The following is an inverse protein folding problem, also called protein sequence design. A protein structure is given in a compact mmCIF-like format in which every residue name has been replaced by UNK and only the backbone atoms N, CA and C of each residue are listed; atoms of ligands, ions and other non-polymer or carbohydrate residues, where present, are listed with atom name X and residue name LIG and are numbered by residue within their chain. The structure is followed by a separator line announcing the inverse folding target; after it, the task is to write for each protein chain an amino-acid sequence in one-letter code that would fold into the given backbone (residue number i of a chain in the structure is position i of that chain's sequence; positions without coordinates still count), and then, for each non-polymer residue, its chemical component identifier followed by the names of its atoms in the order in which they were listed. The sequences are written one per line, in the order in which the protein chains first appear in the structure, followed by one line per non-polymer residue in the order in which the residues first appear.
data_IF_008389408807
#
_entry.id   IF_008389408807
#
_cell.length_a   1.000
_cell.length_b   1.000
_cell.length_c   1.000
_cell.angle_alpha   90.00
_cell.angle_beta   90.00
_cell.angle_gamma   90.00
#
_symmetry.space_group_name_H-M   'P 1'
#
loop_
_entity.id
_entity.type
_entity.pdbx_description
1 polymer ?
#
# COMPACT_ATOMS: atom_id res chain seq x y z
N UNK A 1 -6.07 -3.19 18.72
CA UNK A 1 -6.77 -3.62 17.48
C UNK A 1 -6.52 -3.58 16.60
N UNK A 2 -6.15 -3.57 15.32
CA UNK A 2 -6.59 -3.24 14.16
C UNK A 2 -7.89 -3.83 13.34
N UNK A 3 -8.29 -2.97 12.20
CA UNK A 3 -9.37 -3.42 11.08
C UNK A 3 -9.05 -3.09 10.26
N UNK A 4 -8.89 -3.75 8.85
CA UNK A 4 -8.86 -3.22 7.73
C UNK A 4 -9.96 -3.75 6.87
N UNK A 5 -10.39 -2.12 6.20
CA UNK A 5 -11.59 -2.70 5.40
C UNK A 5 -11.10 -2.34 3.68
N UNK A 6 -11.72 -2.99 2.79
CA UNK A 6 -11.72 -2.79 1.58
C UNK A 6 -13.11 -2.24 0.92
N UNK A 7 -13.02 -0.75 -0.30
CA UNK A 7 -14.13 -0.14 -0.23
C UNK A 7 -13.80 -0.03 -1.86
N UNK A 8 -14.49 0.72 -2.84
CA UNK A 8 -14.70 0.57 -3.99
C UNK A 8 -15.12 2.03 -3.76
N UNK A 9 -14.75 2.97 -5.42
CA UNK A 9 -14.77 4.42 -5.19
C UNK A 9 -16.44 4.68 -5.03
N UNK A 10 -17.27 3.51 -5.14
CA UNK A 10 -19.07 4.23 -5.23
C UNK A 10 -18.98 4.61 -3.10
N UNK A 11 -18.46 3.85 -2.47
CA UNK A 11 -18.62 4.22 -1.23
C UNK A 11 -17.57 5.87 -1.01
N UNK A 12 -18.63 6.83 -1.62
CA UNK A 12 -18.01 8.24 -0.79
C UNK A 12 -17.54 8.53 0.53
N UNK A 13 -18.83 8.06 1.49
CA UNK A 13 -18.04 8.68 2.61
C UNK A 13 -16.43 7.76 3.05
N UNK A 14 -16.37 6.72 3.22
CA UNK A 14 -15.21 6.17 3.02
C UNK A 14 -14.12 6.70 2.41
N UNK A 15 -14.16 6.70 0.99
CA UNK A 15 -13.13 7.79 0.13
C UNK A 15 -12.95 9.09 0.56
N UNK A 16 -13.98 9.93 1.13
CA UNK A 16 -13.71 10.96 2.10
C UNK A 16 -12.51 10.79 3.07
N UNK A 17 -12.91 9.81 3.94
CA UNK A 17 -11.95 9.54 4.91
C UNK A 17 -10.60 9.48 4.17
N UNK A 18 -10.59 8.27 3.62
CA UNK A 18 -9.23 8.31 2.54
C UNK A 18 -8.77 9.33 2.28
N UNK A 19 -9.20 10.42 1.39
CA UNK A 19 -8.47 11.19 1.02
C UNK A 19 -8.14 12.31 2.51
N UNK A 20 -9.23 12.08 3.20
CA UNK A 20 -8.55 12.99 4.85
C UNK A 20 -6.88 12.97 5.08
N UNK A 21 -6.65 11.31 5.10
CA UNK A 21 -5.68 10.87 5.49
C UNK A 21 -4.73 11.00 4.72
N UNK A 22 -4.98 10.95 3.10
CA UNK A 22 -4.14 11.37 2.50
C UNK A 22 -3.34 12.75 2.16
N UNK A 23 -4.67 13.53 2.70
CA UNK A 23 -4.09 15.12 2.39
C UNK A 23 -3.19 15.20 3.72
N UNK A 24 -3.34 14.95 4.81
CA UNK A 24 -2.40 14.91 5.77
C UNK A 24 -1.06 14.57 5.58
N UNK A 25 -0.69 13.64 5.38
CA UNK A 25 0.42 12.90 5.00
C UNK A 25 0.80 13.38 3.73
N UNK A 26 0.58 13.63 2.83
CA UNK A 26 1.25 13.72 1.50
C UNK A 26 1.04 14.91 0.76
N UNK A 27 0.09 15.69 1.32
CA UNK A 27 0.08 17.48 0.46
C UNK A 27 1.09 18.21 2.17
N UNK A 28 0.24 18.08 3.34
CA UNK A 28 0.77 18.63 4.24
C UNK A 28 2.09 18.59 4.93
N UNK A 29 2.30 16.86 5.23
CA UNK A 29 3.48 16.45 6.00
C UNK A 29 4.48 16.74 4.62
N UNK A 30 4.25 15.68 3.62
CA UNK A 30 5.39 15.75 2.30
C UNK A 30 5.30 17.00 1.61
N UNK A 31 4.49 17.93 1.15
CA UNK A 31 4.23 18.96 0.16
C UNK A 31 3.83 18.49 -1.18
N UNK A 32 3.24 17.42 -1.21
CA UNK A 32 3.15 17.11 -2.61
C UNK A 32 1.81 17.76 -3.11
N UNK A 33 1.90 18.33 -4.41
CA UNK A 33 0.65 18.79 -4.95
C UNK A 33 -0.42 18.01 -4.80
N UNK A 34 -1.73 18.75 -5.03
CA UNK A 34 -3.34 18.10 -4.91
C UNK A 34 -3.46 17.64 -6.30
N UNK A 35 -2.89 17.72 -7.42
CA UNK A 35 -2.76 17.32 -8.88
C UNK A 35 -1.62 15.91 -8.72
N UNK A 36 -0.63 16.10 -7.88
CA UNK A 36 -0.25 14.72 -7.93
C UNK A 36 -0.84 13.96 -7.30
N UNK A 37 -1.47 13.91 -5.98
CA UNK A 37 -2.26 13.14 -5.24
C UNK A 37 -3.09 12.46 -5.67
N UNK A 38 -4.19 13.33 -5.90
CA UNK A 38 -5.48 13.11 -6.53
C UNK A 38 -5.74 12.71 -8.14
N UNK A 39 -5.45 11.51 -8.25
CA UNK A 39 -5.29 10.67 -9.74
C UNK A 39 -5.50 10.05 -9.77
N UNK A 40 -6.36 8.83 -10.63
CA UNK A 40 -7.07 7.14 -10.75
C UNK A 40 -7.84 7.02 -9.65
N UNK A 41 -8.48 8.08 -9.12
CA UNK A 41 -9.28 7.23 -8.11
C UNK A 41 -10.32 6.29 -8.12
N UNK A 42 -11.26 6.63 -9.56
CA UNK A 42 -12.17 5.54 -9.77
C UNK A 42 -11.79 4.47 -10.29
N UNK A 43 -10.73 4.00 -10.57
CA UNK A 43 -9.86 2.72 -11.15
C UNK A 43 -9.34 2.28 -9.90
N UNK A 44 -9.40 2.55 -8.44
CA UNK A 44 -8.38 2.28 -7.22
C UNK A 44 -9.37 0.74 -6.69
N UNK A 45 -9.49 -0.11 -6.13
CA UNK A 45 -9.30 -0.70 -4.88
C UNK A 45 -9.16 -0.11 -3.93
N UNK A 46 -9.65 0.30 -2.95
CA UNK A 46 -9.43 1.25 -1.78
C UNK A 46 -9.47 0.53 -0.20
N UNK A 47 -8.94 1.20 0.30
CA UNK A 47 -8.37 0.29 2.00
C UNK A 47 -8.65 1.34 2.85
N UNK A 48 -8.77 0.89 4.03
CA UNK A 48 -8.79 1.98 5.32
C UNK A 48 -8.59 0.99 6.40
N UNK A 49 -7.09 1.11 7.38
CA UNK A 49 -7.07 0.87 8.68
C UNK A 49 -7.58 1.50 9.91
N UNK A 50 -8.49 0.94 10.73
CA UNK A 50 -8.57 1.58 11.55
C UNK A 50 -7.84 0.75 13.22
N UNK A 51 -8.20 1.64 14.32
CA UNK A 51 -7.43 1.38 15.48
C UNK A 51 -8.08 1.78 16.51
N UNK A 52 -9.18 1.05 17.54
CA UNK A 52 -9.65 1.62 18.09
C UNK A 52 -10.88 2.50 17.80
N UNK A 53 -11.81 1.99 16.35
CA UNK A 53 -12.46 2.16 16.03
C UNK A 53 -12.33 4.40 14.96
N UNK A 54 -10.83 4.47 15.26
CA UNK A 54 -10.45 5.60 14.56
C UNK A 54 -10.05 5.27 13.08
N UNK A 55 -10.25 5.41 12.24
CA UNK A 55 -9.34 5.64 10.73
C UNK A 55 -7.80 6.26 10.99
N UNK A 56 -7.01 5.17 10.50
CA UNK A 56 -5.29 6.29 10.49
C UNK A 56 -4.73 6.01 10.24
N UNK A 57 -5.08 5.30 8.39
CA UNK A 57 -4.38 4.66 7.44
C UNK A 57 -5.38 4.34 6.17
N UNK A 58 -4.30 4.56 5.81
CA UNK A 58 -4.67 4.00 4.24
C UNK A 58 -4.05 3.60 2.90
N UNK A 59 -4.73 2.85 1.66
CA UNK A 59 -3.61 2.40 0.85
C UNK A 59 -5.13 1.85 -0.31
N UNK A 60 -4.41 2.01 -1.27
CA UNK A 60 -5.02 1.79 -2.84
C UNK A 60 -4.12 0.67 -3.54
N UNK A 61 -4.72 0.43 -4.75
CA UNK A 61 -4.32 -0.80 -5.26
C UNK A 61 -4.92 -0.38 -7.14
N UNK A 62 -4.30 -0.01 -8.12
CA UNK A 62 -5.09 -0.33 -9.34
C UNK A 62 -4.12 -1.05 -10.48
N UNK A 63 -4.46 -1.93 -11.58
CA UNK A 63 -4.11 -2.78 -12.39
C UNK A 63 -3.51 -1.37 -13.54
N UNK A 64 -2.76 -1.81 -14.22
CA UNK A 64 -1.75 -1.39 -15.30
C UNK A 64 -1.08 -2.11 -16.10
N UNK A 65 -0.69 -1.81 -16.95
CA UNK A 65 -0.24 -2.71 -17.98
C UNK A 65 0.90 -3.68 -17.42
N UNK A 66 1.46 -3.65 -16.46
CA UNK A 66 2.34 -3.83 -15.77
C UNK A 66 1.87 -4.64 -14.78
N UNK A 67 1.04 -5.19 -13.68
CA UNK A 67 0.01 -5.85 -13.01
C UNK A 67 -0.73 -4.65 -12.03
N UNK A 68 -0.65 -5.53 -10.87
CA UNK A 68 -0.89 -4.86 -9.61
C UNK A 68 -0.42 -3.86 -9.00
N UNK A 69 -0.44 -2.44 -9.44
CA UNK A 69 -0.02 -1.59 -8.59
C UNK A 69 -0.03 -1.18 -7.47
N UNK A 70 0.56 -1.64 -5.92
CA UNK A 70 0.08 -0.44 -5.23
C UNK A 70 0.53 0.54 -4.27
N UNK A 71 -0.38 1.54 -4.04
CA UNK A 71 -0.13 3.04 -4.04
C UNK A 71 -0.58 3.81 -2.86
N UNK A 72 -0.17 4.95 -2.64
CA UNK A 72 -0.98 6.03 -1.46
C UNK A 72 -0.83 4.91 -0.05
N UNK A 73 0.07 4.42 0.54
CA UNK A 73 -0.20 4.03 1.86
C UNK A 73 0.80 5.34 2.53
N UNK A 74 -0.53 5.56 3.64
CA UNK A 74 -0.24 6.53 4.70
C UNK A 74 -0.59 6.25 5.66
N UNK A 75 -0.72 6.54 7.04
CA UNK A 75 -0.32 6.03 8.11
C UNK A 75 -0.58 7.87 9.12
N UNK A 76 -1.30 8.56 9.75
CA UNK A 76 -1.60 9.56 10.55
C UNK A 76 -0.31 9.22 11.81
N UNK A 77 0.25 10.68 12.30
CA UNK A 77 1.34 10.26 13.17
C UNK A 77 1.15 9.70 14.09
N UNK A 78 -0.63 9.79 14.35
CA UNK A 78 -1.03 8.65 15.80
C UNK A 78 -0.99 7.55 15.03
N UNK A 79 -1.11 7.50 14.49
CA UNK A 79 -1.52 5.78 13.97
C UNK A 79 0.15 4.95 13.82
N UNK A 80 1.35 5.55 14.06
CA UNK A 80 2.64 5.06 13.56
C UNK A 80 3.10 4.38 14.70
N UNK A 81 4.30 3.50 14.58
CA UNK A 81 4.68 2.63 15.51
C UNK A 81 3.69 1.72 16.46
N UNK A 82 2.78 1.24 15.82
CA UNK A 82 1.34 0.46 16.15
C UNK A 82 1.41 -1.08 15.31
N UNK A 83 1.97 -1.05 14.28
CA UNK A 83 2.20 -2.23 13.10
C UNK A 83 0.94 -2.41 12.59
N UNK A 84 0.21 -0.92 12.57
CA UNK A 84 -0.81 -1.14 11.39
C UNK A 84 -0.36 -0.84 9.92
N UNK A 85 0.80 -0.20 9.74
CA UNK A 85 0.97 -0.12 8.40
C UNK A 85 1.34 -1.47 7.86
N UNK A 86 2.13 -2.37 8.55
CA UNK A 86 1.79 -3.93 8.34
C UNK A 86 0.25 -4.82 8.40
N UNK A 87 -0.13 -4.37 8.90
CA UNK A 87 -1.41 -5.16 8.83
C UNK A 87 -2.33 -4.86 7.57
N UNK A 88 -1.82 -3.61 7.16
CA UNK A 88 -2.40 -2.97 6.32
C UNK A 88 -1.89 -3.26 4.77
N UNK A 89 -0.55 -3.27 4.92
CA UNK A 89 -0.04 -4.28 3.78
C UNK A 89 -0.17 -5.35 3.62
N UNK A 90 -0.05 -5.98 4.68
CA UNK A 90 -0.71 -7.23 4.66
C UNK A 90 -1.82 -7.73 3.90
N UNK A 91 -2.96 -6.99 4.63
CA UNK A 91 -4.48 -7.24 3.87
C UNK A 91 -4.63 -6.66 2.62
N UNK A 92 -4.07 -5.88 1.86
CA UNK A 92 -4.02 -5.54 0.75
C UNK A 92 -3.02 -6.57 -0.18
N UNK A 93 -1.70 -6.67 0.35
CA UNK A 93 -1.29 -7.76 -0.53
C UNK A 93 -2.16 -9.52 -0.86
N UNK A 94 -2.80 -9.67 0.53
CA UNK A 94 -3.67 -10.66 0.42
C UNK A 94 -4.65 -10.40 -1.01
N UNK A 95 -5.68 -9.57 -0.84
CA UNK A 95 -6.25 -9.13 -1.89
C UNK A 95 -5.32 -8.68 -2.95
N UNK A 96 -4.57 -8.47 -3.33
CA UNK A 96 -4.58 -8.39 -4.68
C UNK A 96 -3.42 -9.26 -5.49
N UNK A 97 -3.47 -10.63 -4.36
CA UNK A 97 -2.76 -11.86 -4.76
C UNK A 97 -4.21 -12.39 -5.75
N UNK A 98 -5.26 -12.52 -5.23
CA UNK A 98 -6.43 -13.07 -6.47
C UNK A 98 -6.15 -13.00 -7.74
N UNK A 99 -5.24 -12.08 -7.95
CA UNK A 99 -5.35 -11.87 -9.63
C UNK A 99 -4.35 -12.96 -10.27
N UNK A 100 -3.45 -13.09 -9.75
CA UNK A 100 -2.14 -13.96 -9.83
C UNK A 100 -1.69 -13.31 -11.08
N UNK A 101 -1.44 -11.84 -10.92
CA UNK A 101 -0.85 -10.70 -11.94
C UNK A 101 0.23 -10.33 -11.02
N UNK A 102 1.83 -9.65 -11.78
CA UNK A 102 3.16 -9.58 -10.67
C UNK A 102 2.49 -8.22 -9.78
N UNK A 103 2.51 -8.07 -8.65
CA UNK A 103 2.41 -7.08 -7.99
C UNK A 103 3.90 -6.23 -7.44
N UNK A 104 3.49 -4.68 -7.89
CA UNK A 104 4.20 -3.74 -7.80
C UNK A 104 4.42 -2.22 -7.14
N UNK A 105 5.25 -1.98 -6.72
CA UNK A 105 4.68 -0.47 -6.09
C UNK A 105 6.27 0.75 -6.66
N UNK A 106 6.09 1.55 -6.35
CA UNK A 106 7.25 2.97 -6.23
C UNK A 106 7.08 2.78 -4.59
N UNK A 107 8.33 3.11 -3.96
CA UNK A 107 8.65 3.19 -2.37
C UNK A 107 9.59 4.47 -2.20
N UNK A 108 9.11 4.95 -1.29
CA UNK A 108 10.01 6.52 -1.22
C UNK A 108 11.10 5.45 -0.59
N UNK A 109 12.17 6.35 -0.61
CA UNK A 109 13.93 5.86 -0.31
C UNK A 109 13.83 5.33 1.45
N UNK A 110 12.87 6.10 2.00
CA UNK A 110 13.10 5.97 3.75
C UNK A 110 12.14 4.98 4.82
N UNK A 111 11.38 4.57 3.48
CA UNK A 111 10.61 2.83 3.68
C UNK A 111 10.75 2.00 3.26
N UNK A 112 12.24 2.02 2.16
CA UNK A 112 12.82 0.60 1.01
C UNK A 112 12.24 -0.56 2.50
N UNK A 113 12.76 -0.80 3.62
CA UNK A 113 13.18 -1.29 4.10
C UNK A 113 11.91 -2.15 4.86
N UNK A 114 11.09 -1.61 5.26
CA UNK A 114 9.66 -2.00 5.42
C UNK A 114 9.04 -3.05 4.62
N UNK A 115 9.57 -2.26 3.28
CA UNK A 115 8.80 -3.06 1.88
C UNK A 115 9.91 -4.50 1.69
N UNK A 116 11.33 -4.13 1.94
CA UNK A 116 12.40 -5.24 1.94
C UNK A 116 11.32 -6.41 2.44
N UNK A 117 10.90 -6.15 4.02
CA UNK A 117 10.73 -7.09 5.21
C UNK A 117 9.58 -7.81 4.51
N UNK A 118 8.62 -7.60 3.52
CA UNK A 118 7.46 -7.75 3.73
C UNK A 118 7.50 -8.89 1.99
N UNK A 119 8.74 -8.98 1.67
CA UNK A 119 9.18 -9.44 0.10
C UNK A 119 9.15 -9.13 -1.14
N UNK A 120 9.19 -7.35 -1.24
CA UNK A 120 9.79 -6.92 -2.16
C UNK A 120 11.06 -6.42 -2.52
N UNK A 121 11.49 -6.53 -3.31
CA UNK A 121 13.00 -5.92 -4.16
C UNK A 121 12.94 -5.12 -4.97
N UNK A 122 13.84 -4.47 -4.82
CA UNK A 122 14.21 -3.34 -5.62
C UNK A 122 14.58 -3.65 -6.83
N UNK A 123 13.83 -3.01 -8.44
CA UNK A 123 13.91 -3.87 -9.59
C UNK A 123 14.08 -2.91 -10.28
N UNK A 124 14.76 -1.63 -10.05
CA UNK A 124 15.28 -0.60 -10.92
C UNK A 124 16.17 0.46 -10.20
N UNK A 125 16.55 2.01 -10.64
CA UNK A 125 16.91 2.44 -10.35
C UNK A 125 16.44 4.12 -9.87
N UNK A 126 17.08 4.26 -9.17
CA UNK A 126 16.17 5.40 -7.86
C UNK A 126 15.77 6.52 -8.65
N UNK A 127 14.63 6.86 -8.26
CA UNK A 127 14.17 8.33 -9.78
C UNK A 127 13.38 9.04 -8.67
N UNK A 128 13.14 9.65 -9.15
CA UNK A 128 12.35 11.38 -8.22
C UNK A 128 10.87 10.97 -8.78
N UNK A 129 9.69 11.59 -7.95
CA UNK A 129 8.20 11.46 -7.86
C UNK A 129 8.10 12.31 -6.95
N UNK A 130 7.04 13.61 -7.67
CA UNK A 130 6.49 14.29 -6.69
C UNK A 130 8.00 14.92 -6.00
N UNK A 131 8.52 15.19 -6.23
CA UNK A 131 9.83 15.69 -5.40
C UNK A 131 10.43 14.89 -4.37
N UNK A 132 10.00 13.97 -3.98
CA UNK A 132 10.90 12.50 -3.45
C UNK A 132 11.33 11.53 -4.06
N UNK A 133 12.39 11.19 -3.38
CA UNK A 133 13.02 10.15 -4.11
C UNK A 133 12.69 8.78 -3.93
N UNK A 134 12.20 7.36 -4.77
CA UNK A 134 11.73 6.49 -5.26
C UNK A 134 12.71 5.95 -5.33
N UNK A 135 12.05 4.43 -5.03
CA UNK A 135 12.65 2.91 -5.87
C UNK A 135 12.16 2.13 -6.64
N UNK A 136 11.62 1.27 -7.61
CA UNK A 136 10.81 0.38 -8.07
C UNK A 136 10.82 -0.31 -7.64
N UNK A 137 10.12 -1.08 -6.51
CA UNK A 137 9.67 -2.39 -6.15
C UNK A 137 9.10 -3.46 -6.61
N UNK A 138 9.20 -4.71 -6.73
CA UNK A 138 8.42 -5.42 -7.06
C UNK A 138 7.78 -6.92 -5.84
N UNK A 139 7.46 -7.15 -5.73
CA UNK A 139 7.03 -8.64 -4.59
C UNK A 139 7.46 -9.46 -5.76
N UNK A 140 8.58 -9.96 -4.78
CA UNK A 140 9.64 -10.79 -5.40
C UNK A 140 8.43 -12.32 -5.38
N UNK A 141 8.53 -13.16 -6.68
CA UNK A 141 7.68 -14.34 -6.55
C UNK A 141 6.53 -14.84 -5.75
N UNK A 142 5.33 -14.07 -5.96
CA UNK A 142 4.57 -14.78 -5.39
C UNK A 142 4.26 -16.68 -5.45
N UNK A 143 4.66 -16.90 -6.22
CA UNK A 143 4.39 -18.69 -6.05
C UNK A 143 5.93 -18.99 -5.22
N UNK A 144 6.80 -18.29 -5.32
CA UNK A 144 7.65 -18.65 -4.37
C UNK A 144 7.16 -18.68 -2.44
N UNK A 145 6.70 -17.66 -2.36
CA UNK A 145 6.10 -17.65 -1.35
C UNK A 145 4.67 -18.41 -0.97
N UNK A 146 4.32 -19.06 -1.86
CA UNK A 146 3.10 -20.00 -1.83
C UNK A 146 3.67 -21.38 -1.58
N UNK A 147 5.07 -21.29 -2.15
CA UNK A 147 5.65 -22.70 -1.86
C UNK A 147 6.31 -22.96 -0.95
N UNK A 148 6.56 -21.52 0.00
CA UNK A 148 7.20 -21.68 0.89
C UNK A 148 6.37 -21.68 2.16
N UNK A 149 5.35 -21.64 1.86
CA UNK A 149 3.94 -22.04 3.27
C UNK A 149 3.38 -23.43 2.84
N UNK A 150 3.91 -23.77 1.58
CA UNK A 150 3.00 -25.22 0.97
C UNK A 150 4.36 -26.69 2.02
N UNK A 151 5.44 -25.97 1.57
CA UNK A 151 6.85 -26.59 2.32
C UNK A 151 6.28 -26.91 3.70
N UNK A 152 6.09 -25.86 4.26
CA UNK A 152 6.24 -25.81 6.06
C UNK A 152 4.48 -26.07 6.46
N UNK A 153 3.78 -26.31 5.49
CA UNK A 153 2.56 -27.21 5.99
C UNK A 153 2.77 -28.86 5.81
N UNK A 154 3.18 -28.94 4.70
CA UNK A 154 3.89 -30.45 4.65
C UNK A 154 4.92 -30.92 5.04
N UNK A 155 5.53 -29.69 6.00
CA UNK A 155 6.53 -30.35 6.99
C UNK A 155 5.82 -30.64 8.19
N UNK A 156 4.92 -30.35 8.44
CA UNK A 156 4.30 -30.77 9.77
C UNK A 156 3.06 -32.05 10.13
#
# INVERSE_FOLDING_TARGET
MSKVIKFNPDNKELLEIAFSIRREVFIIEQNVSEEEEFEFEEDCVHFLVYHKRKPLGTARYRTTDKGIKLERFALLKEGRGKGLGYDLLRFVLTDARQYGKPIYLNAQTTVIDFYKQQGFVVDGPKFMEANIEHYPMSFENPHNLDKAIEKAVCRR
#
